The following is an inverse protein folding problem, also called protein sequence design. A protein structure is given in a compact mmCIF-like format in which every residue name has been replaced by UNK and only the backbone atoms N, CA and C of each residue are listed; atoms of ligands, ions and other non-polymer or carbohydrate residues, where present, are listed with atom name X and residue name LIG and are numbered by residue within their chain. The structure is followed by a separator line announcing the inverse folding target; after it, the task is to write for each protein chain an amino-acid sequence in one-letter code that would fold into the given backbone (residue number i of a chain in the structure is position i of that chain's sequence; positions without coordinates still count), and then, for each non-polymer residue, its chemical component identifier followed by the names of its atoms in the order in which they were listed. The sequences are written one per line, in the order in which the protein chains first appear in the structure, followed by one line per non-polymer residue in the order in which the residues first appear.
data_IF_994507297058
#
_entry.id   IF_994507297058
#
_cell.length_a   1.000
_cell.length_b   1.000
_cell.length_c   1.000
_cell.angle_alpha   90.00
_cell.angle_beta   90.00
_cell.angle_gamma   90.00
#
_symmetry.space_group_name_H-M   'P 1'
#
loop_
_entity.id
_entity.type
_entity.pdbx_description
1 polymer ?
#
# COMPACT_ATOMS: atom_id res chain seq x y z
N UNK A 1 28.74 -27.80 13.13
CA UNK A 1 27.60 -26.85 13.36
C UNK A 1 26.94 -27.21 11.82
N UNK A 2 25.87 -28.28 11.53
CA UNK A 2 25.55 -28.70 10.52
C UNK A 2 24.53 -27.60 9.56
N UNK A 3 24.66 -26.69 8.93
CA UNK A 3 23.48 -25.94 8.40
C UNK A 3 22.72 -26.40 7.43
N UNK A 4 21.81 -27.30 8.13
CA UNK A 4 21.04 -28.54 7.22
C UNK A 4 20.04 -28.57 8.15
N UNK A 5 19.06 -27.65 7.41
CA UNK A 5 17.73 -27.42 8.23
C UNK A 5 17.36 -29.11 8.10
N UNK A 6 16.76 -29.14 9.52
CA UNK A 6 16.29 -30.76 10.51
C UNK A 6 14.95 -30.25 10.08
N UNK A 7 14.12 -30.72 8.87
CA UNK A 7 12.35 -31.22 8.98
C UNK A 7 11.96 -32.40 9.94
N UNK A 8 12.73 -33.10 10.65
CA UNK A 8 12.03 -33.65 11.33
C UNK A 8 12.29 -33.58 13.05
N UNK A 9 13.34 -32.68 12.97
CA UNK A 9 12.97 -31.90 14.85
C UNK A 9 11.75 -31.94 15.41
N UNK A 10 11.41 -31.99 16.46
CA UNK A 10 10.81 -30.90 17.12
C UNK A 10 10.12 -29.23 16.88
N UNK A 11 9.16 -29.04 16.12
CA UNK A 11 8.85 -27.89 16.25
C UNK A 11 9.47 -27.18 17.42
N UNK A 12 9.97 -26.18 17.37
CA UNK A 12 10.40 -24.57 18.09
C UNK A 12 9.55 -23.61 17.68
N UNK A 13 8.78 -23.43 19.08
CA UNK A 13 7.91 -22.37 18.98
C UNK A 13 8.84 -21.04 19.73
N UNK A 14 8.61 -19.48 19.19
CA UNK A 14 9.31 -18.68 19.81
C UNK A 14 8.21 -17.79 20.03
N UNK A 15 7.83 -17.46 21.37
CA UNK A 15 6.96 -16.69 21.94
C UNK A 15 7.11 -15.06 22.34
N UNK A 16 8.66 -14.68 21.62
CA UNK A 16 8.83 -13.58 21.95
C UNK A 16 8.00 -12.52 21.23
N UNK A 17 7.31 -12.89 20.46
CA UNK A 17 6.22 -11.38 19.79
C UNK A 17 5.16 -11.60 20.70
N UNK A 18 4.93 -11.26 21.51
CA UNK A 18 3.54 -10.55 22.69
C UNK A 18 2.43 -10.09 21.98
N UNK A 19 2.90 -9.61 20.58
CA UNK A 19 1.37 -8.84 20.69
C UNK A 19 2.23 -7.77 19.25
N UNK A 20 0.90 -7.56 18.30
CA UNK A 20 0.81 -6.60 17.53
C UNK A 20 0.06 -5.80 17.31
N UNK A 21 0.10 -4.12 17.33
CA UNK A 21 -0.25 -3.25 16.96
C UNK A 21 -0.52 -2.66 16.22
N UNK A 22 -1.32 -1.70 15.71
CA UNK A 22 -1.32 -0.85 14.32
C UNK A 22 -1.16 0.89 14.97
N UNK A 23 -0.39 1.41 13.80
CA UNK A 23 -0.30 2.76 13.99
C UNK A 23 -0.42 3.65 12.69
N UNK A 24 -0.81 4.18 12.74
CA UNK A 24 -0.64 5.47 11.32
C UNK A 24 0.26 6.22 11.63
N UNK A 25 0.59 5.95 10.42
CA UNK A 25 1.85 7.47 10.18
C UNK A 25 1.31 8.72 8.78
N UNK A 26 1.56 9.49 9.54
CA UNK A 26 0.88 10.79 8.09
C UNK A 26 2.39 11.01 7.21
N UNK A 27 2.72 11.38 6.45
CA UNK A 27 3.41 12.31 5.18
C UNK A 27 4.18 13.56 5.93
N UNK A 28 5.10 13.49 5.52
CA UNK A 28 5.85 15.05 6.30
C UNK A 28 5.29 16.40 6.35
N UNK A 29 5.61 16.98 7.03
CA UNK A 29 4.60 18.20 7.15
C UNK A 29 5.17 19.36 6.46
N UNK A 30 4.52 19.34 5.12
CA UNK A 30 5.46 19.77 4.24
C UNK A 30 4.85 19.47 2.33
N UNK A 31 3.70 19.90 2.00
CA UNK A 31 3.32 19.32 0.44
C UNK A 31 2.32 19.26 0.21
N UNK A 32 1.86 20.06 -1.07
CA UNK A 32 0.78 19.44 -1.80
C UNK A 32 0.41 18.31 -2.32
N UNK A 33 -0.41 17.59 -2.86
CA UNK A 33 -0.72 16.37 -3.34
C UNK A 33 -0.77 16.98 -4.81
N UNK A 34 -0.31 17.50 -5.50
CA UNK A 34 -0.20 18.02 -7.21
C UNK A 34 0.74 17.01 -7.82
N UNK A 35 0.63 16.75 -9.12
CA UNK A 35 0.94 15.99 -9.87
C UNK A 35 2.71 16.74 -9.90
N UNK A 36 3.38 14.95 -9.88
CA UNK A 36 4.54 14.98 -9.84
C UNK A 36 5.18 15.29 -8.77
N UNK A 37 4.31 15.64 -7.51
CA UNK A 37 4.92 15.48 -5.96
C UNK A 37 5.18 14.41 -5.45
N UNK A 38 6.21 14.37 -4.74
CA UNK A 38 6.99 13.44 -3.95
C UNK A 38 6.43 13.46 -2.49
N UNK A 39 5.42 12.05 -2.04
CA UNK A 39 5.22 12.17 -0.44
C UNK A 39 6.30 11.01 -0.14
N UNK A 40 6.63 11.78 1.26
CA UNK A 40 7.49 11.29 1.99
C UNK A 40 6.69 10.72 3.37
N UNK A 41 6.75 9.24 4.08
CA UNK A 41 5.95 8.93 5.02
C UNK A 41 7.33 7.97 5.89
N UNK A 42 7.88 9.01 7.25
CA UNK A 42 8.87 8.51 7.33
C UNK A 42 8.21 7.35 8.99
N UNK A 43 8.96 6.40 9.05
CA UNK A 43 8.46 5.83 10.32
C UNK A 43 10.11 6.33 10.93
N UNK A 44 10.04 6.72 12.04
CA UNK A 44 11.35 7.47 13.00
C UNK A 44 11.56 6.25 14.01
N UNK A 45 11.14 5.40 14.07
CA UNK A 45 10.72 4.46 15.43
C UNK A 45 11.89 3.46 15.15
N UNK A 46 13.18 3.83 16.48
CA UNK A 46 14.25 2.57 16.43
C UNK A 46 13.84 1.29 17.43
N UNK A 47 12.54 1.28 18.05
CA UNK A 47 12.28 0.27 18.99
C UNK A 47 10.93 -0.45 18.38
N UNK A 48 11.22 0.02 17.31
CA UNK A 48 9.95 -1.09 15.91
C UNK A 48 10.22 -2.02 15.50
N UNK A 49 9.63 -3.24 15.21
CA UNK A 49 9.96 -3.50 13.97
C UNK A 49 8.75 -3.78 13.39
N UNK A 50 8.74 -3.39 12.34
CA UNK A 50 7.84 -3.15 11.10
C UNK A 50 7.39 -4.22 10.23
N UNK A 51 6.09 -4.50 10.11
CA UNK A 51 5.91 -5.51 9.56
C UNK A 51 4.68 -4.65 7.84
N UNK A 52 5.51 -4.76 7.24
CA UNK A 52 5.22 -4.06 5.87
C UNK A 52 3.83 -4.95 5.19
N UNK A 53 4.31 -6.20 4.96
CA UNK A 53 3.29 -6.99 4.65
C UNK A 53 1.97 -7.22 4.91
N UNK A 54 1.73 -6.95 6.29
CA UNK A 54 0.58 -6.35 6.74
C UNK A 54 0.15 -5.43 7.10
N UNK A 55 0.86 -4.43 6.57
CA UNK A 55 0.36 -2.69 6.13
C UNK A 55 -0.28 -2.42 5.35
N UNK A 56 -0.78 -1.55 4.90
CA UNK A 56 -1.88 -0.52 3.83
C UNK A 56 -1.29 0.82 3.76
N UNK A 57 -1.02 1.31 2.40
CA UNK A 57 -1.09 2.30 2.20
C UNK A 57 -2.94 3.17 2.26
N UNK A 58 -3.54 3.68 3.14
CA UNK A 58 -4.75 4.69 3.57
C UNK A 58 -4.58 5.65 2.19
N UNK A 59 -5.61 5.61 1.52
CA UNK A 59 -5.86 7.46 0.56
C UNK A 59 -7.10 7.30 0.90
N UNK A 60 -7.44 8.60 1.26
CA UNK A 60 -8.54 9.76 1.11
C UNK A 60 -8.58 10.83 -0.01
N UNK A 61 -9.28 11.10 -0.34
CA UNK A 61 -9.67 12.47 -1.34
C UNK A 61 -10.98 12.69 -1.55
N UNK A 62 -11.40 13.17 -2.50
CA UNK A 62 -12.21 14.24 -3.10
C UNK A 62 -12.18 14.24 -4.79
N UNK A 63 -13.03 13.54 -5.30
CA UNK A 63 -13.43 13.90 -6.83
C UNK A 63 -14.54 14.85 -7.29
N UNK A 64 -13.64 16.02 -8.19
CA UNK A 64 -14.50 16.91 -8.06
C UNK A 64 -14.73 16.81 -9.83
N UNK A 65 -15.70 17.39 -10.08
CA UNK A 65 -16.41 17.97 -11.77
C UNK A 65 -15.80 19.24 -12.16
N UNK A 66 -14.98 19.00 -13.23
CA UNK A 66 -14.41 20.02 -14.25
C UNK A 66 -15.77 20.62 -15.32
N UNK A 67 -16.51 19.92 -15.14
CA UNK A 67 -17.78 20.22 -15.77
C UNK A 67 -18.94 19.47 -15.72
N UNK A 68 -20.18 20.88 -14.46
CA UNK A 68 -21.48 20.10 -14.04
C UNK A 68 -22.02 19.63 -15.40
N UNK A 69 -22.32 18.56 -15.99
CA UNK A 69 -23.44 17.22 -16.64
C UNK A 69 -24.29 16.84 -15.39
N UNK A 70 -25.74 17.67 -15.47
CA UNK A 70 -26.55 17.29 -14.34
C UNK A 70 -27.10 15.81 -14.65
N UNK A 71 -27.04 15.24 -13.73
CA UNK A 71 -26.94 13.63 -13.78
C UNK A 71 -25.82 12.88 -14.15
N UNK A 72 -24.81 13.08 -13.91
CA UNK A 72 -23.58 12.39 -14.62
C UNK A 72 -23.27 11.87 -13.17
N UNK A 73 -23.20 10.61 -12.94
CA UNK A 73 -22.39 9.99 -12.07
C UNK A 73 -20.97 9.56 -12.11
N UNK A 74 -20.10 10.00 -11.08
CA UNK A 74 -19.16 9.81 -11.19
C UNK A 74 -18.61 8.37 -10.66
N UNK A 75 -17.52 7.63 -11.00
CA UNK A 75 -16.92 6.47 -10.69
C UNK A 75 -15.48 6.19 -10.73
N UNK A 76 -15.26 5.85 -10.00
CA UNK A 76 -13.71 5.64 -9.99
C UNK A 76 -13.80 4.08 -10.55
N UNK A 77 -12.60 4.40 -11.40
CA UNK A 77 -12.27 2.46 -12.01
C UNK A 77 -11.85 1.70 -11.75
N UNK A 78 -11.38 0.58 -11.58
CA UNK A 78 -10.24 -0.55 -11.58
C UNK A 78 -8.99 0.18 -11.59
N UNK A 79 -8.48 -0.06 -10.36
CA UNK A 79 -7.20 0.18 -9.80
C UNK A 79 -6.69 1.56 -9.63
N UNK A 80 -7.88 3.17 -9.98
CA UNK A 80 -8.08 4.23 -9.92
C UNK A 80 -6.99 5.34 -9.14
N UNK A 81 -6.47 4.22 -7.83
CA UNK A 81 -6.22 4.96 -6.44
C UNK A 81 -4.49 4.05 -6.77
N UNK A 82 -4.10 3.11 -7.31
CA UNK A 82 -2.68 2.70 -7.80
C UNK A 82 -2.35 3.58 -9.21
N UNK A 83 -3.26 3.58 -9.88
CA UNK A 83 -2.57 4.59 -11.09
C UNK A 83 -2.07 6.46 -10.97
N UNK A 84 -2.98 6.70 -9.84
CA UNK A 84 -2.48 8.13 -9.18
C UNK A 84 -0.90 8.14 -9.11
N UNK A 85 -0.16 6.80 -8.64
CA UNK A 85 1.43 6.79 -8.34
C UNK A 85 1.63 6.24 -9.59
N UNK A 86 3.29 7.46 -10.06
CA UNK A 86 4.10 7.11 -11.10
C UNK A 86 5.89 5.65 -10.05
N UNK A 87 5.72 6.43 -9.17
CA UNK A 87 6.43 5.40 -8.52
C UNK A 87 6.37 5.27 -6.84
N UNK A 88 6.62 3.68 -6.35
CA UNK A 88 6.55 3.46 -4.96
C UNK A 88 8.07 3.28 -4.51
N UNK A 89 8.72 3.54 -3.54
CA UNK A 89 10.11 3.10 -3.11
C UNK A 89 9.63 2.71 -1.71
N UNK A 90 10.74 1.70 -1.34
CA UNK A 90 10.56 1.61 0.34
C UNK A 90 12.10 1.63 0.50
N UNK A 91 12.34 2.68 1.57
CA UNK A 91 13.60 2.37 1.85
C UNK A 91 14.11 2.29 3.31
N UNK A 92 15.03 1.86 3.31
CA UNK A 92 15.51 1.05 5.44
C UNK A 92 16.87 1.87 5.31
N UNK A 93 17.21 3.06 6.21
CA UNK A 93 18.43 3.70 6.25
C UNK A 93 18.60 4.19 5.41
N UNK A 94 17.89 4.89 4.65
CA UNK A 94 18.41 5.81 3.69
C UNK A 94 19.11 4.59 2.06
N UNK A 95 18.72 3.41 2.56
CA UNK A 95 19.21 2.47 1.28
C UNK A 95 17.55 1.41 0.60
N UNK A 96 17.41 2.17 -0.29
CA UNK A 96 16.40 1.61 -1.29
C UNK A 96 16.50 0.25 -1.05
N UNK A 97 15.67 -0.77 -0.51
CA UNK A 97 15.46 -2.14 -0.72
C UNK A 97 14.32 -2.11 -1.57
N UNK A 98 13.14 -1.77 -1.91
CA UNK A 98 12.54 -1.93 -3.17
C UNK A 98 11.45 -0.69 -3.65
N UNK A 99 11.86 -0.78 -4.87
CA UNK A 99 11.10 0.04 -5.90
C UNK A 99 10.09 -0.39 -6.88
N UNK A 100 9.14 0.09 -7.13
CA UNK A 100 8.46 -0.44 -8.32
C UNK A 100 7.53 0.74 -8.73
N UNK A 101 7.86 0.90 -10.13
CA UNK A 101 7.54 2.32 -11.39
C UNK A 101 6.10 1.55 -11.93
N UNK A 102 5.44 2.65 -12.53
CA UNK A 102 4.38 2.42 -13.37
C UNK A 102 3.35 1.10 -12.22
N UNK A 103 3.20 1.87 -10.81
CA UNK A 103 2.46 1.24 -10.11
C UNK A 103 1.54 0.44 -10.45
N UNK A 104 0.25 1.27 -11.10
CA UNK A 104 -1.05 0.67 -11.44
C UNK A 104 -0.89 -0.12 -12.71
N UNK A 105 -0.03 -0.24 -13.60
CA UNK A 105 0.38 -1.66 -14.67
C UNK A 105 0.70 -2.73 -13.62
N UNK A 106 2.05 -2.50 -13.24
CA UNK A 106 2.69 -3.62 -12.12
C UNK A 106 1.50 -4.10 -11.50
N UNK A 107 0.94 -3.13 -10.66
CA UNK A 107 -0.48 -3.63 -9.42
C UNK A 107 -1.29 -4.38 -10.46
N UNK A 108 -1.84 -4.35 -11.94
CA UNK A 108 -2.71 -4.57 -12.47
C UNK A 108 -2.41 -6.45 -12.54
N UNK A 109 -0.64 -6.68 -13.16
CA UNK A 109 -0.56 -7.51 -13.76
C UNK A 109 0.02 -8.71 -13.19
N UNK A 110 0.66 -8.37 -11.49
CA UNK A 110 0.41 -9.03 -10.16
C UNK A 110 -0.47 -9.64 -9.57
N UNK A 111 -1.78 -8.74 -9.66
CA UNK A 111 -2.91 -9.35 -9.29
C UNK A 111 -3.71 -10.23 -9.65
N UNK A 112 -3.22 -10.39 -11.37
CA UNK A 112 -3.44 -11.21 -12.30
C UNK A 112 -3.33 -12.56 -12.10
N UNK A 113 -2.14 -12.56 -11.58
CA UNK A 113 -1.16 -13.65 -11.82
C UNK A 113 -1.14 -14.37 -10.33
N UNK A 114 -1.01 -13.40 -9.33
CA UNK A 114 -0.83 -13.99 -7.83
C UNK A 114 -2.08 -13.92 -6.64
N UNK A 115 -3.45 -13.07 -6.73
CA UNK A 115 -4.68 -13.52 -6.22
C UNK A 115 -5.40 -14.91 -6.24
N UNK A 116 -5.58 -15.34 -5.50
CA UNK A 116 -6.62 -16.03 -5.20
C UNK A 116 -8.12 -15.67 -4.97
N UNK A 117 -8.98 -16.35 -5.16
CA UNK A 117 -10.55 -15.84 -5.33
C UNK A 117 -10.34 -15.45 -3.93
N UNK A 118 -10.03 -15.91 -2.83
CA UNK A 118 -10.71 -15.80 -1.84
C UNK A 118 -9.93 -14.34 -1.18
N UNK A 119 -8.38 -14.15 -1.61
CA UNK A 119 -8.17 -12.52 -1.42
C UNK A 119 -8.44 -11.68 -2.49
N UNK A 120 -9.07 -11.94 -3.90
CA UNK A 120 -9.66 -11.54 -4.80
C UNK A 120 -11.13 -10.68 -3.79
N UNK A 121 -11.83 -10.99 -3.34
CA UNK A 121 -12.75 -10.61 -2.53
C UNK A 121 -12.34 -9.63 -1.69
N UNK A 122 -11.50 -10.01 -0.90
CA UNK A 122 -10.68 -8.81 0.24
C UNK A 122 -9.60 -7.51 -0.59
N UNK A 123 -9.87 -7.65 -1.38
CA UNK A 123 -9.12 -6.50 -2.41
C UNK A 123 -9.93 -5.41 -3.53
N UNK A 124 -11.45 -5.80 -2.91
CA UNK A 124 -12.04 -4.56 -3.07
C UNK A 124 -12.13 -3.47 -2.72
N UNK A 125 -11.73 -2.68 -1.21
CA UNK A 125 -11.44 -1.53 -0.91
C UNK A 125 -9.93 -0.91 -1.40
N UNK A 126 -8.94 -1.99 -2.31
CA UNK A 126 -7.52 -1.74 -2.93
C UNK A 126 -7.65 -1.43 -3.98
N UNK A 127 -9.71 -0.40 -4.58
CA UNK A 127 -9.69 -0.40 -6.05
C UNK A 127 -9.67 -1.49 -7.17
N UNK A 128 -9.46 -2.63 -6.55
CA UNK A 128 -9.02 -3.53 -7.52
C UNK A 128 -10.92 -4.55 -7.93
N UNK A 129 -12.08 -3.74 -7.48
CA UNK A 129 -13.06 -3.65 -8.29
C UNK A 129 -13.75 -2.46 -8.76
N UNK A 130 -14.64 -2.12 -9.96
CA UNK A 130 -15.47 -0.76 -9.99
C UNK A 130 -16.17 -1.32 -8.91
N UNK A 131 -15.51 -0.01 -8.01
CA UNK A 131 -16.48 0.20 -6.50
C UNK A 131 -17.27 1.50 -6.36
N UNK A 132 -18.38 1.61 -6.58
CA UNK A 132 -19.22 2.89 -6.59
C UNK A 132 -19.54 3.77 -5.26
N UNK A 133 -18.17 3.63 -4.13
CA UNK A 133 -17.74 4.31 -2.91
C UNK A 133 -17.22 5.74 -3.15
N UNK A 134 -17.79 6.33 -3.83
CA UNK A 134 -17.99 7.61 -3.86
C UNK A 134 -19.04 8.21 -3.03
N UNK A 135 -18.73 9.26 -2.39
CA UNK A 135 -20.00 9.57 -1.99
C UNK A 135 -20.85 10.49 -2.47
N UNK A 136 -21.93 10.58 -2.06
CA UNK A 136 -22.63 11.79 -2.96
C UNK A 136 -22.37 13.18 -2.84
N UNK A 137 -21.09 13.59 -2.10
CA UNK A 137 -20.34 14.81 -2.01
C UNK A 137 -19.36 14.54 -2.56
N UNK A 138 -18.50 13.70 -2.95
CA UNK A 138 -17.05 12.92 -3.78
C UNK A 138 -16.28 12.82 -3.44
N UNK A 139 -16.46 12.78 -2.37
CA UNK A 139 -15.32 11.29 -0.95
C UNK A 139 -15.01 10.16 -1.43
N UNK A 140 -13.99 9.85 -0.97
CA UNK A 140 -13.82 8.60 -1.23
C UNK A 140 -12.51 8.06 0.18
N UNK A 141 -12.22 6.49 -0.07
CA UNK A 141 -11.15 6.79 0.58
C UNK A 141 -10.97 4.88 0.65
N UNK A 142 -9.73 4.50 0.36
CA UNK A 142 -9.26 3.51 0.03
C UNK A 142 -7.84 2.75 1.06
N UNK A 143 -7.76 1.39 1.41
CA UNK A 143 -6.74 0.98 1.51
C UNK A 143 -6.46 0.24 0.16
N UNK A 144 -4.99 0.57 0.14
CA UNK A 144 -3.95 -0.25 -0.70
C UNK A 144 -3.54 -1.43 0.38
N UNK A 145 -3.00 -2.35 -0.30
CA UNK A 145 -2.15 -3.08 1.39
C UNK A 145 -0.38 -3.21 0.31
N UNK A 146 0.17 -2.81 1.16
CA UNK A 146 1.54 -2.92 0.73
C UNK A 146 2.13 -4.13 0.21
N UNK A 147 1.91 -5.34 0.17
CA UNK A 147 1.82 -6.80 -0.21
C UNK A 147 1.68 -6.80 -1.57
N UNK A 148 0.73 -6.33 -2.11
CA UNK A 148 0.98 -5.94 -3.80
C UNK A 148 1.15 -5.11 -4.27
N UNK A 149 1.49 -3.73 -3.97
CA UNK A 149 2.70 -2.46 -4.30
C UNK A 149 3.78 -3.04 -4.16
N UNK A 150 4.68 -3.71 -3.09
CA UNK A 150 5.91 -4.31 -2.67
C UNK A 150 6.22 -5.34 -2.74
N UNK A 151 7.55 -5.94 -3.33
CA UNK A 151 8.08 -7.55 -2.76
C UNK A 151 8.58 -7.31 -1.89
N UNK A 152 8.09 -6.82 -0.42
CA UNK A 152 8.33 -7.16 1.09
C UNK A 152 7.56 -8.06 2.14
N UNK A 153 8.81 -8.76 3.07
CA UNK A 153 7.72 -9.65 4.31
C UNK A 153 8.65 -8.98 5.43
N UNK A 154 9.29 -8.37 5.94
CA UNK A 154 9.14 -7.56 7.15
C UNK A 154 10.85 -6.74 7.17
N UNK A 155 10.59 -6.13 8.22
CA UNK A 155 11.42 -5.13 8.01
C UNK A 155 11.84 -3.97 9.26
N UNK A 156 12.71 -3.32 9.69
CA UNK A 156 13.36 -2.53 11.18
C UNK A 156 13.41 -1.09 10.92
N UNK A 157 12.88 -0.38 10.86
CA UNK A 157 12.62 1.00 10.64
C UNK A 157 12.54 1.61 9.17
N UNK A 158 11.99 2.52 8.82
CA UNK A 158 11.58 2.98 7.50
C UNK A 158 10.89 3.72 6.79
N UNK A 159 11.16 4.15 5.36
CA UNK A 159 10.90 5.21 4.71
C UNK A 159 9.81 4.69 3.32
N UNK A 160 8.61 5.47 3.63
CA UNK A 160 8.22 5.27 2.13
C UNK A 160 7.89 6.45 1.27
N UNK A 161 8.13 6.64 0.41
CA UNK A 161 8.53 7.50 -0.82
C UNK A 161 7.31 6.67 -2.04
N UNK A 162 6.48 7.88 -2.21
CA UNK A 162 5.42 8.01 -3.29
C UNK A 162 5.03 9.18 -4.26
N UNK A 163 5.50 8.84 -5.06
CA UNK A 163 5.56 9.72 -6.88
C UNK A 163 4.65 9.83 -7.10
N UNK A 164 3.93 10.93 -6.82
CA UNK A 164 2.00 11.18 -7.86
C UNK A 164 2.22 11.47 -9.36
N UNK A 165 1.54 10.72 -10.15
CA UNK A 165 1.17 10.98 -11.53
C UNK A 165 0.88 12.60 -11.47
#
# INVERSE_FOLDING_TARGET
MSDILNIGSEPVFDDRIVKIETHTYNPYANTTFRYSDEIRIPIQQQDLYILPCESYLYVEGKVTKQVAVDGATVTLRYNSITLMFDEICYELDGVEIDRNRNVGITFTLENYVSLSLDKNVSMKNAAWDTTDTISPDGYFNFCVPFNVLLVLRSADSAYFEFIVK
#
